data_IF_291302576296
#
_entry.id   IF_291302576296
#
_cell.length_a   1.000
_cell.length_b   1.000
_cell.length_c   1.000
_cell.angle_alpha   90.00
_cell.angle_beta   90.00
_cell.angle_gamma   90.00
#
_symmetry.space_group_name_H-M   'P 1'
#
loop_
_entity.id
_entity.type
_entity.pdbx_description
1 polymer ?
#
# COMPACT_ATOMS: atom_id res chain seq x y z
N UNK A 1 14.35 -5.34 -23.88
CA UNK A 1 13.98 -4.91 -22.93
C UNK A 1 13.13 -4.19 -22.70
N UNK A 2 11.72 -4.55 -22.11
CA UNK A 2 10.40 -3.79 -22.11
C UNK A 2 10.90 -2.14 -21.65
N UNK A 3 10.56 -0.98 -21.17
CA UNK A 3 10.37 0.24 -20.62
C UNK A 3 9.72 -0.21 -19.42
N UNK A 4 8.87 -1.07 -19.14
CA UNK A 4 8.41 -1.63 -17.50
C UNK A 4 8.51 -3.04 -17.37
N UNK A 5 9.17 -3.59 -16.39
CA UNK A 5 9.53 -4.67 -15.93
C UNK A 5 9.57 -5.17 -14.94
N UNK A 6 8.86 -6.51 -13.59
CA UNK A 6 8.95 -7.01 -12.69
C UNK A 6 10.25 -7.21 -12.44
N UNK A 7 10.55 -6.55 -11.09
CA UNK A 7 11.81 -7.30 -10.39
C UNK A 7 11.76 -7.79 -9.32
N UNK A 8 12.42 -8.57 -8.79
CA UNK A 8 11.93 -9.19 -7.59
C UNK A 8 13.48 -9.47 -7.22
N UNK A 9 13.22 -9.51 -5.33
CA UNK A 9 14.20 -9.88 -4.30
C UNK A 9 13.82 -10.39 -3.27
N UNK A 10 14.04 -11.66 -2.80
CA UNK A 10 13.51 -12.11 -1.59
C UNK A 10 11.94 -12.07 -1.89
N UNK A 11 10.65 -11.82 -0.92
CA UNK A 11 9.34 -12.20 -0.83
C UNK A 11 8.71 -10.76 -1.47
N UNK A 12 9.74 -9.44 -1.93
CA UNK A 12 9.71 -8.53 -2.55
C UNK A 12 9.43 -7.85 -3.73
N UNK A 13 8.62 -7.19 -5.08
CA UNK A 13 8.19 -7.51 -6.00
C UNK A 13 8.06 -5.63 -6.16
N UNK A 14 8.61 -5.34 -6.98
CA UNK A 14 8.54 -3.97 -7.89
C UNK A 14 8.44 -3.76 -9.50
N UNK A 15 7.90 -2.48 -9.68
CA UNK A 15 7.95 -2.57 -11.13
C UNK A 15 8.82 -1.49 -11.38
N UNK A 16 9.86 -2.06 -12.44
CA UNK A 16 11.16 -1.39 -12.88
C UNK A 16 10.77 -0.28 -14.02
N UNK A 17 10.49 0.82 -14.29
CA UNK A 17 10.17 1.49 -15.35
C UNK A 17 11.29 2.47 -15.74
N UNK A 18 11.89 2.52 -16.96
CA UNK A 18 12.42 3.86 -17.80
C UNK A 18 12.12 4.86 -18.00
N UNK A 19 10.85 5.31 -18.07
CA UNK A 19 10.81 6.55 -17.43
C UNK A 19 11.23 7.64 -15.73
N UNK A 20 11.14 8.42 -15.99
CA UNK A 20 10.84 9.41 -14.98
C UNK A 20 9.93 9.49 -14.16
N UNK A 21 9.99 9.57 -12.79
CA UNK A 21 8.57 9.59 -11.95
C UNK A 21 7.70 10.75 -11.99
N UNK A 22 8.09 12.25 -12.99
CA UNK A 22 6.88 12.79 -13.33
C UNK A 22 6.43 12.89 -14.58
N UNK A 23 7.01 11.64 -15.53
CA UNK A 23 6.51 10.98 -16.48
C UNK A 23 4.96 10.39 -16.55
N UNK A 24 5.05 9.20 -14.85
CA UNK A 24 3.99 8.37 -14.84
C UNK A 24 3.49 8.31 -13.85
N UNK A 25 3.39 9.84 -12.95
CA UNK A 25 2.72 10.05 -11.64
C UNK A 25 1.14 10.30 -12.11
N UNK A 26 0.89 11.73 -13.53
CA UNK A 26 -0.35 11.22 -13.50
C UNK A 26 -1.05 9.61 -14.22
N UNK A 27 -0.13 9.37 -15.08
CA UNK A 27 -1.40 7.72 -15.52
C UNK A 27 -1.46 6.66 -13.78
N UNK A 28 -0.48 6.70 -13.40
CA UNK A 28 -0.58 6.01 -12.10
C UNK A 28 -1.81 6.73 -11.49
N UNK A 29 -1.55 8.02 -11.37
CA UNK A 29 -3.44 8.95 -10.43
C UNK A 29 -4.57 7.95 -11.11
N UNK A 30 -4.70 8.26 -12.69
CA UNK A 30 -5.33 7.91 -13.65
C UNK A 30 -5.60 6.08 -13.32
N UNK A 31 -4.75 5.29 -13.31
CA UNK A 31 -4.82 3.89 -12.66
C UNK A 31 -5.76 3.56 -11.77
N UNK A 32 -5.51 4.16 -10.58
CA UNK A 32 -6.29 4.17 -9.49
C UNK A 32 -7.82 4.49 -9.69
N UNK A 33 -7.95 6.30 -10.38
CA UNK A 33 -9.19 6.34 -10.39
C UNK A 33 -9.97 5.28 -11.51
N UNK A 34 -9.53 5.17 -12.40
CA UNK A 34 -10.15 3.68 -13.46
C UNK A 34 -9.98 2.80 -13.15
N UNK A 35 -10.02 2.69 -11.75
CA UNK A 35 -9.85 1.22 -10.91
C UNK A 35 -11.04 0.98 -9.66
N UNK A 36 -11.21 2.36 -9.57
CA UNK A 36 -12.59 3.01 -8.98
C UNK A 36 -12.09 3.38 -7.78
N UNK A 37 -10.52 3.65 -7.52
CA UNK A 37 -10.29 4.07 -6.26
C UNK A 37 -10.12 5.68 -6.09
N UNK A 38 -10.64 5.99 -4.86
CA UNK A 38 -10.63 7.55 -4.80
C UNK A 38 -8.93 7.78 -4.03
N UNK A 39 -8.33 8.71 -4.20
CA UNK A 39 -6.98 8.74 -3.97
C UNK A 39 -7.04 10.07 -2.79
N UNK A 40 -6.67 9.14 -1.28
CA UNK A 40 -6.87 9.82 0.15
C UNK A 40 -5.20 11.02 0.19
N UNK A 41 -4.14 10.15 -0.49
CA UNK A 41 -3.22 10.80 -0.62
C UNK A 41 -2.33 10.90 -1.55
N UNK A 42 -2.46 11.84 -2.18
CA UNK A 42 -1.44 12.50 -3.75
C UNK A 42 -0.20 13.49 -3.32
N UNK A 43 0.88 13.19 -3.50
CA UNK A 43 2.26 13.79 -2.66
C UNK A 43 3.45 13.53 -4.01
N UNK A 44 3.12 14.22 -5.09
CA UNK A 44 4.04 13.89 -6.17
C UNK A 44 5.90 13.83 -5.60
N UNK A 45 5.88 14.95 -4.67
CA UNK A 45 7.45 15.72 -4.10
C UNK A 45 7.81 14.20 -3.11
N UNK A 46 6.45 13.86 -2.46
CA UNK A 46 7.24 12.82 -2.04
C UNK A 46 7.60 11.21 -2.36
N UNK A 47 6.79 11.07 -3.54
CA UNK A 47 6.74 9.97 -4.54
C UNK A 47 5.34 9.03 -3.60
N UNK A 48 4.69 9.73 -3.42
CA UNK A 48 3.76 8.50 -2.62
C UNK A 48 2.18 8.90 -3.36
N UNK A 49 1.17 8.44 -3.39
CA UNK A 49 -0.01 7.95 -3.60
C UNK A 49 -1.04 7.03 -2.72
N UNK A 50 -2.02 7.16 -2.09
CA UNK A 50 -2.92 6.35 -1.38
C UNK A 50 -4.04 6.48 -1.71
N UNK A 51 -4.55 5.45 -1.94
CA UNK A 51 -6.80 5.17 -2.33
C UNK A 51 -7.30 5.55 -1.07
N UNK A 52 -7.85 6.01 -1.27
CA UNK A 52 -9.01 5.72 0.26
C UNK A 52 -9.39 4.62 0.87
N UNK A 53 -10.08 3.65 1.67
CA UNK A 53 -10.60 2.60 1.53
C UNK A 53 -11.71 2.32 0.95
N UNK A 54 -11.77 0.91 -0.16
CA UNK A 54 -12.62 0.78 -0.78
C UNK A 54 -13.20 -0.80 -0.25
N UNK A 55 -14.34 -0.98 -0.07
CA UNK A 55 -14.87 -2.26 0.15
C UNK A 55 -15.25 -3.18 -1.32
N UNK A 56 -14.92 -4.15 -1.50
CA UNK A 56 -14.72 -5.01 -2.13
C UNK A 56 -14.18 -5.04 -3.39
N UNK A 57 -13.63 -3.85 -3.95
CA UNK A 57 -13.72 -3.47 -5.24
C UNK A 57 -12.19 -3.60 -5.70
N UNK A 58 -11.18 -4.26 -5.02
CA UNK A 58 -9.95 -5.10 -5.39
C UNK A 58 -10.02 -6.34 -6.12
N UNK A 59 -11.44 -6.85 -5.70
CA UNK A 59 -11.74 -8.12 -5.80
C UNK A 59 -12.50 -8.15 -6.90
N UNK A 60 -12.96 -7.16 -7.84
CA UNK A 60 -14.01 -7.15 -8.74
C UNK A 60 -13.40 -7.30 -10.09
N UNK A 61 -13.44 -7.88 -10.73
CA UNK A 61 -12.61 -8.18 -12.50
C UNK A 61 -13.36 -7.03 -13.17
N UNK A 62 -12.13 -6.24 -13.79
CA UNK A 62 -11.93 -5.39 -14.60
C UNK A 62 -13.44 -5.00 -15.60
N UNK A 63 -13.75 -7.05 -16.31
CA UNK A 63 -15.27 -6.83 -17.26
C UNK A 63 -16.09 -6.75 -16.76
N UNK A 64 -16.51 -6.66 -15.46
CA UNK A 64 -17.32 -6.62 -14.93
C UNK A 64 -17.56 -4.71 -14.36
N UNK A 65 -16.20 -4.19 -14.04
CA UNK A 65 -16.55 -2.61 -13.66
C UNK A 65 -17.28 -1.99 -15.06
N UNK A 66 -16.55 -2.45 -16.16
CA UNK A 66 -16.79 -1.85 -17.64
C UNK A 66 -18.27 -1.93 -18.15
N UNK A 67 -18.51 -2.82 -17.62
CA UNK A 67 -20.36 -3.11 -18.24
C UNK A 67 -21.12 -3.20 -17.31
N UNK A 68 -21.54 -2.44 -16.10
CA UNK A 68 -21.74 -1.80 -15.58
C UNK A 68 -21.36 -1.23 -14.23
N UNK A 69 -22.60 0.05 -15.30
CA UNK A 69 -22.19 1.56 -14.02
C UNK A 69 -23.40 1.55 -13.17
N UNK A 70 -22.36 1.34 -11.76
CA UNK A 70 -22.95 2.13 -10.67
C UNK A 70 -24.44 1.69 -10.45
N UNK A 71 -24.48 1.24 -9.55
CA UNK A 71 -25.94 1.36 -8.37
C UNK A 71 -26.33 -0.38 -7.83
N UNK A 72 -26.06 -1.16 -8.51
CA UNK A 72 -26.46 -2.74 -8.30
C UNK A 72 -25.29 -3.33 -6.95
N UNK A 73 -24.04 -3.27 -7.46
CA UNK A 73 -23.48 -3.80 -6.65
C UNK A 73 -23.04 -3.45 -5.26
N UNK A 74 -23.52 -2.66 -4.43
CA UNK A 74 -23.07 -2.15 -3.51
C UNK A 74 -23.63 -3.22 -2.46
N UNK A 75 -24.89 -3.54 -2.58
CA UNK A 75 -25.32 -4.79 -1.80
C UNK A 75 -25.22 -5.81 -2.17
N UNK A 76 -24.81 -6.92 -3.36
CA UNK A 76 -24.43 -7.95 -3.21
C UNK A 76 -23.09 -8.60 -2.82
N UNK A 77 -22.04 -7.36 -2.61
CA UNK A 77 -20.84 -7.79 -2.13
C UNK A 77 -19.77 -7.27 -0.84
N UNK A 78 -21.38 -6.81 -0.14
CA UNK A 78 -20.93 -6.68 1.43
C UNK A 78 -20.20 -7.72 2.07
N UNK A 79 -18.71 -7.73 2.12
CA UNK A 79 -18.21 -8.80 2.52
C UNK A 79 -17.64 -8.32 3.58
N UNK A 80 -17.72 -7.27 4.29
CA UNK A 80 -17.10 -6.75 5.83
C UNK A 80 -15.47 -6.71 5.84
N UNK A 81 -15.25 -6.61 4.19
CA UNK A 81 -13.83 -5.88 3.88
C UNK A 81 -13.03 -4.85 3.47
N UNK A 82 -12.79 -4.34 3.49
CA UNK A 82 -11.94 -3.05 3.50
C UNK A 82 -10.63 -3.08 2.66
N UNK A 83 -10.31 -2.83 1.41
CA UNK A 83 -8.74 -2.64 1.03
C UNK A 83 -8.75 -1.23 0.49
N UNK A 84 -6.98 -1.25 1.37
CA UNK A 84 -6.41 0.02 0.39
C UNK A 84 -4.80 -0.24 0.06
N UNK A 85 -4.79 0.54 -0.89
CA UNK A 85 -3.22 0.31 -1.42
C UNK A 85 -2.52 1.86 -1.29
N UNK A 86 -1.24 1.26 -1.42
CA UNK A 86 -0.11 2.76 -1.55
C UNK A 86 0.63 2.27 -2.54
N UNK A 87 1.01 3.06 -3.38
CA UNK A 87 1.82 3.40 -4.50
C UNK A 87 3.39 4.73 -4.01
N UNK A 88 4.07 3.98 -4.10
CA UNK A 88 5.24 4.41 -3.53
C UNK A 88 6.26 4.14 -4.95
N UNK A 89 6.85 5.51 -5.56
CA UNK A 89 7.71 6.26 -6.44
C UNK A 89 9.03 6.20 -5.66
N UNK A 90 9.69 5.86 -6.46
CA UNK A 90 11.65 6.17 -6.10
C UNK A 90 12.14 6.20 -8.07
N UNK A 91 13.71 7.19 -7.34
CA UNK A 91 14.41 7.28 -8.76
C UNK A 91 15.04 6.31 -8.39
N UNK A 92 15.04 5.39 -9.28
CA UNK A 92 16.57 4.36 -9.24
C UNK A 92 17.95 4.78 -9.81
N UNK A 93 18.72 3.82 -10.31
CA UNK A 93 20.28 4.04 -10.32
C UNK A 93 20.27 4.35 -11.69
N UNK A 94 19.39 4.06 -12.31
CA UNK A 94 19.34 4.00 -13.91
C UNK A 94 18.94 5.33 -14.48
N UNK A 95 18.34 6.56 -13.52
CA UNK A 95 17.46 7.62 -13.66
C UNK A 95 15.86 7.43 -13.89
N UNK A 96 15.17 6.13 -14.29
CA UNK A 96 13.94 5.81 -14.04
C UNK A 96 13.40 5.46 -13.22
N UNK A 97 12.25 5.13 -12.43
CA UNK A 97 11.12 4.96 -11.58
C UNK A 97 11.39 3.28 -10.43
N UNK A 98 11.38 3.03 -9.83
CA UNK A 98 10.82 2.09 -9.26
C UNK A 98 9.77 2.16 -8.90
N UNK A 99 8.65 1.17 -8.97
CA UNK A 99 7.03 1.45 -8.38
C UNK A 99 6.90 0.34 -7.69
N UNK A 100 6.34 0.43 -6.38
CA UNK A 100 6.25 -0.30 -5.39
C UNK A 100 4.63 -0.26 -5.08
N UNK A 101 3.80 -1.03 -5.10
CA UNK A 101 2.53 -1.27 -5.18
C UNK A 101 2.21 -2.30 -3.19
N UNK A 102 1.82 -1.40 -2.21
CA UNK A 102 1.65 -2.42 -1.27
C UNK A 102 -0.02 -2.09 -0.92
N UNK A 103 -0.27 -3.19 -0.42
CA UNK A 103 -1.64 -3.47 0.14
C UNK A 103 -2.10 -3.66 1.72
N UNK A 104 -3.06 -2.77 1.96
CA UNK A 104 -3.74 -3.13 3.41
C UNK A 104 -5.18 -3.58 3.72
N UNK A 105 -5.64 -4.13 4.55
CA UNK A 105 -6.83 -4.81 4.82
C UNK A 105 -7.49 -4.41 5.77
N UNK A 106 -8.54 -4.68 6.04
CA UNK A 106 -9.31 -4.42 7.15
C UNK A 106 -10.95 -5.59 7.43
N UNK A 107 -10.98 -6.02 8.22
CA UNK A 107 -12.03 -6.66 8.09
C UNK A 107 -13.29 -6.39 9.26
N UNK A 108 -14.14 -6.50 8.77
CA UNK A 108 -15.29 -6.30 9.97
C UNK A 108 -15.60 -7.27 10.61
N UNK A 109 -15.68 -7.10 12.36
CA UNK A 109 -15.55 -8.46 13.16
C UNK A 109 -16.73 -8.21 14.08
N UNK A 110 -17.38 -9.28 14.74
CA UNK A 110 -18.27 -8.87 15.75
C UNK A 110 -17.79 -8.79 17.30
N UNK A 111 -18.05 -7.78 17.50
CA UNK A 111 -17.79 -7.85 19.32
C UNK A 111 -18.21 -8.47 20.19
N UNK A 112 -19.39 -9.19 20.06
CA UNK A 112 -19.99 -9.91 21.30
C UNK A 112 -20.65 -11.14 20.27
N UNK A 113 -21.19 -11.92 21.50
CA UNK A 113 -22.14 -13.14 21.20
C UNK A 113 -23.20 -12.93 20.24
N UNK A 114 -23.83 -11.89 20.71
CA UNK A 114 -25.19 -11.67 20.10
C UNK A 114 -25.24 -10.84 19.08
N UNK A 115 -24.21 -10.67 18.24
CA UNK A 115 -23.53 -10.32 17.05
C UNK A 115 -24.46 -8.99 16.55
N UNK A 116 -24.65 -7.76 17.28
CA UNK A 116 -25.69 -6.86 17.42
C UNK A 116 -24.43 -5.76 16.91
N UNK A 117 -22.80 -5.67 17.70
CA UNK A 117 -22.05 -4.76 17.37
C UNK A 117 -20.80 -5.31 16.55
N UNK A 118 -20.52 -4.62 15.56
CA UNK A 118 -19.10 -5.18 14.86
C UNK A 118 -18.04 -3.42 15.29
N UNK A 119 -16.59 -4.12 14.67
CA UNK A 119 -15.35 -3.29 14.97
C UNK A 119 -14.57 -3.50 13.22
N UNK A 120 -14.32 -2.75 12.71
CA UNK A 120 -13.23 -2.78 12.12
C UNK A 120 -11.97 -2.56 12.60
N UNK A 121 -11.48 -4.46 12.49
CA UNK A 121 -9.48 -4.49 12.60
C UNK A 121 -8.62 -5.01 11.61
N UNK A 122 -7.27 -4.42 11.69
CA UNK A 122 -6.43 -4.71 9.99
C UNK A 122 -6.33 -6.33 10.15
N UNK A 123 -6.41 -6.62 9.41
CA UNK A 123 -6.11 -8.06 7.94
C UNK A 123 -4.40 -8.15 7.74
N UNK A 124 -4.20 -9.31 7.47
CA UNK A 124 -3.22 -9.77 6.69
C UNK A 124 -3.37 -9.09 5.67
N UNK A 125 -2.09 -8.71 4.55
CA UNK A 125 -1.90 -7.89 3.76
C UNK A 125 -1.87 -9.15 2.64
N UNK A 126 -2.68 -8.63 1.59
CA UNK A 126 -2.89 -9.96 0.70
C UNK A 126 -1.61 -9.60 -0.48
N UNK A 127 -0.99 -10.51 -0.52
CA UNK A 127 0.22 -10.53 -1.97
C UNK A 127 -0.32 -10.60 -3.12
N UNK A 128 -1.30 -11.15 -2.85
CA UNK A 128 -2.18 -11.68 -4.60
C UNK A 128 -2.82 -10.77 -4.39
N UNK A 129 -3.40 -9.59 -4.12
CA UNK A 129 -3.96 -8.33 -4.96
C UNK A 129 -2.64 -7.19 -4.97
N UNK A 130 -1.59 -7.60 -4.05
CA UNK A 130 -0.58 -6.40 -5.02
C UNK A 130 -0.03 -6.80 -6.15
N UNK A 131 0.11 -8.01 -6.30
CA UNK A 131 0.50 -8.49 -7.86
C UNK A 131 -0.77 -8.29 -8.67
N UNK A 132 -1.53 -8.68 -8.76
CA UNK A 132 -2.90 -7.97 -9.41
C UNK A 132 -2.80 -6.61 -10.02
N UNK A 133 -3.14 -6.26 -9.00
CA UNK A 133 -3.13 -4.06 -9.38
C UNK A 133 -1.65 -4.16 -10.11
N UNK A 134 -0.62 -4.51 -10.07
CA UNK A 134 0.74 -4.19 -10.36
C UNK A 134 0.50 -4.95 -11.91
N UNK A 135 0.17 -6.30 -11.96
CA UNK A 135 0.26 -6.49 -13.41
C UNK A 135 -1.30 -5.52 -14.39
N UNK A 136 -2.20 -5.13 -13.54
CA UNK A 136 -3.25 -4.27 -14.58
C UNK A 136 -1.97 -2.56 -13.93
N UNK A 137 -1.42 -2.12 -13.72
CA UNK A 137 -0.64 -1.08 -14.04
C UNK A 137 0.49 -1.63 -14.99
N UNK A 138 0.66 -2.38 -14.90
CA UNK A 138 1.93 -2.53 -16.25
C UNK A 138 1.06 -2.50 -17.24
N UNK A 139 -0.15 -2.78 -17.52
CA UNK A 139 -1.14 -3.11 -18.93
C UNK A 139 -1.24 -1.27 -19.11
N UNK A 140 -1.59 -0.81 -17.90
CA UNK A 140 -1.46 0.82 -18.04
C UNK A 140 -0.84 1.92 -18.51
N UNK A 141 0.55 1.01 -18.43
CA UNK A 141 1.98 1.58 -18.60
C UNK A 141 2.39 1.08 -20.05
N UNK A 142 1.39 0.87 -20.78
CA UNK A 142 1.88 -0.24 -22.13
C UNK A 142 2.21 -1.60 -22.33
N UNK A 143 2.27 -2.42 -21.41
CA UNK A 143 3.10 -3.77 -21.25
C UNK A 143 1.72 -4.38 -22.08
N UNK A 144 1.98 -5.06 -23.29
CA UNK A 144 0.80 -6.18 -23.10
C UNK A 144 0.64 -7.45 -22.47
N UNK A 145 -0.98 -7.45 -22.32
CA UNK A 145 -1.53 -8.42 -20.89
C UNK A 145 -1.06 -9.56 -20.66
N UNK A 146 -0.50 -10.37 -22.42
CA UNK A 146 -0.04 -11.50 -21.52
C UNK A 146 1.39 -11.38 -21.12
N UNK A 147 2.06 -10.31 -21.99
CA UNK A 147 3.40 -9.66 -21.44
C UNK A 147 2.96 -9.78 -19.53
N UNK A 148 2.39 -9.08 -19.46
CA UNK A 148 2.51 -8.54 -17.61
C UNK A 148 1.90 -9.63 -16.90
N UNK A 149 1.16 -10.72 -17.11
CA UNK A 149 1.09 -12.08 -16.63
C UNK A 149 1.60 -12.65 -16.57
N UNK A 150 2.59 -12.90 -17.77
CA UNK A 150 3.96 -14.09 -17.92
C UNK A 150 4.95 -13.41 -16.52
N UNK A 151 5.21 -12.15 -16.45
CA UNK A 151 6.22 -11.56 -16.03
C UNK A 151 5.38 -11.45 -14.06
N UNK A 152 4.70 -11.25 -14.12
CA UNK A 152 3.88 -11.52 -12.67
C UNK A 152 3.47 -12.87 -12.37
N UNK A 153 3.45 -13.69 -12.86
CA UNK A 153 3.85 -15.17 -12.82
C UNK A 153 5.08 -15.76 -12.20
N UNK A 154 6.01 -15.19 -13.31
CA UNK A 154 7.66 -16.14 -12.96
C UNK A 154 7.99 -15.15 -11.70
N UNK A 155 7.07 -13.87 -10.77
CA UNK A 155 7.50 -13.43 -10.19
C UNK A 155 7.32 -13.93 -8.57
N UNK A 156 5.96 -14.71 -8.90
CA UNK A 156 5.31 -15.23 -8.13
C UNK A 156 6.13 -16.89 -6.46
N UNK A 157 7.50 -17.20 -7.31
CA UNK A 157 7.83 -18.21 -6.93
C UNK A 157 8.44 -17.70 -5.79
N UNK A 158 8.18 -18.36 -4.36
CA UNK A 158 8.74 -18.56 -3.25
C UNK A 158 9.73 -17.64 -2.93
N UNK A 159 9.81 -17.11 -2.18
CA UNK A 159 11.06 -16.93 -1.18
C UNK A 159 11.62 -16.94 -0.11
N UNK A 160 12.54 -17.67 -0.20
CA UNK A 160 13.01 -18.33 1.42
C UNK A 160 12.69 -16.96 2.53
N UNK A 161 12.03 -16.99 3.44
CA UNK A 161 11.62 -16.11 4.52
C UNK A 161 13.00 -15.41 4.93
N UNK A 162 13.38 -14.01 5.14
CA UNK A 162 14.68 -13.76 5.43
C UNK A 162 14.35 -13.92 6.70
N UNK A 163 15.32 -14.02 7.60
CA UNK A 163 15.75 -14.05 9.08
C UNK A 163 16.09 -12.59 9.67
N UNK A 164 14.62 -12.53 10.10
CA UNK A 164 15.06 -10.96 10.99
C UNK A 164 14.83 -11.29 12.82
N UNK A 165 15.71 -10.66 13.61
CA UNK A 165 15.96 -10.81 14.86
C UNK A 165 16.00 -9.99 15.69
N UNK A 166 14.63 -9.86 16.40
CA UNK A 166 14.32 -8.76 17.41
C UNK A 166 15.48 -8.75 18.81
N UNK A 167 16.03 -7.81 18.94
CA UNK A 167 16.79 -7.62 20.12
C UNK A 167 16.76 -6.64 20.88
N UNK A 168 17.29 -6.17 22.01
CA UNK A 168 16.80 -5.23 22.89
C UNK A 168 18.38 -4.62 22.98
N UNK A 169 19.06 -3.58 22.54
CA UNK A 169 20.26 -3.02 23.35
C UNK A 169 19.80 -1.61 23.98
N UNK A 170 20.41 -1.87 25.43
CA UNK A 170 19.73 -1.25 26.73
C UNK A 170 18.08 -0.80 26.52
N UNK A 171 17.75 0.36 26.46
CA UNK A 171 16.12 0.17 26.24
C UNK A 171 15.53 0.46 24.71
N UNK A 172 16.33 0.60 23.94
CA UNK A 172 16.28 0.85 22.18
C UNK A 172 16.01 -0.54 21.88
N UNK A 173 14.77 -0.90 21.27
CA UNK A 173 14.27 -2.11 20.54
C UNK A 173 15.14 -2.05 19.10
N UNK A 174 15.87 -3.17 18.64
CA UNK A 174 16.80 -3.21 17.72
C UNK A 174 16.34 -4.74 17.18
N UNK A 175 15.96 -4.29 15.06
CA UNK A 175 15.58 -5.61 14.76
C UNK A 175 17.19 -5.30 13.54
N UNK A 176 17.51 -7.09 13.81
CA UNK A 176 18.83 -7.29 12.92
C UNK A 176 18.01 -7.76 11.32
N UNK A 177 18.42 -7.26 10.13
CA UNK A 177 18.25 -8.29 9.55
C UNK A 177 19.07 -8.95 8.92
N UNK A 178 19.25 -9.87 8.26
CA UNK A 178 20.33 -10.66 7.86
C UNK A 178 20.10 -10.46 6.17
N UNK A 179 20.32 -9.41 5.15
CA UNK A 179 20.45 -8.85 4.04
C UNK A 179 21.40 -7.67 3.76
N UNK A 180 21.84 -7.94 2.79
CA UNK A 180 22.64 -6.93 2.22
C UNK A 180 21.49 -5.34 2.48
N UNK A 181 22.42 -4.45 2.41
CA UNK A 181 21.65 -3.09 2.99
C UNK A 181 20.66 -2.55 1.74
N UNK A 182 20.99 -2.96 0.38
CA UNK A 182 19.47 -2.38 -0.41
C UNK A 182 18.77 -2.84 -0.52
N UNK A 183 18.96 -4.85 -0.11
CA UNK A 183 17.29 -5.52 0.10
C UNK A 183 16.50 -5.52 1.02
N UNK A 184 17.28 -5.06 2.46
CA UNK A 184 16.87 -4.97 4.12
C UNK A 184 16.55 -3.25 3.93
N UNK A 185 17.28 -2.13 2.80
CA UNK A 185 16.13 -1.33 2.96
C UNK A 185 14.63 -0.59 2.59
N UNK A 186 14.83 -2.13 1.09
CA UNK A 186 13.73 -1.96 0.51
C UNK A 186 12.41 -2.83 0.93
N UNK A 187 13.12 -3.74 1.94
CA UNK A 187 12.12 -4.43 2.67
C UNK A 187 11.80 -3.71 4.17
N UNK A 188 12.54 -2.87 4.48
CA UNK A 188 12.19 -2.04 5.77
C UNK A 188 11.14 -1.30 4.82
N UNK A 189 11.42 -0.20 3.75
CA UNK A 189 10.29 0.79 2.96
C UNK A 189 8.92 -0.25 2.90
N UNK A 190 8.74 -1.27 2.24
CA UNK A 190 7.90 -1.79 2.00
C UNK A 190 6.61 -2.47 3.22
N UNK A 191 7.41 -2.90 4.37
CA UNK A 191 7.11 -2.74 5.79
C UNK A 191 6.39 -1.39 6.39
N UNK A 192 7.01 0.05 6.27
CA UNK A 192 6.71 0.84 6.75
C UNK A 192 5.03 1.43 5.91
N UNK A 193 5.31 0.69 4.28
CA UNK A 193 3.99 0.93 3.68
C UNK A 193 2.62 0.23 4.12
N UNK A 194 2.96 -1.25 4.35
CA UNK A 194 2.37 -1.82 4.77
C UNK A 194 1.24 -1.99 6.21
N UNK A 195 2.21 -1.16 7.44
CA UNK A 195 2.01 -0.77 8.28
C UNK A 195 1.19 0.53 8.81
N UNK A 196 1.20 1.09 7.89
CA UNK A 196 0.70 2.03 8.11
C UNK A 196 1.32 3.49 8.46
N UNK A 197 2.80 3.54 8.61
CA UNK A 197 3.21 4.46 8.63
C UNK A 197 3.55 5.45 7.22
N UNK A 198 3.62 6.91 7.68
CA UNK A 198 3.45 7.72 6.67
C UNK A 198 5.39 7.56 6.27
N UNK A 199 6.02 7.99 5.44
CA UNK A 199 7.41 8.43 5.35
C UNK A 199 7.61 9.99 4.81
N UNK A 200 7.84 10.46 5.71
CA UNK A 200 7.81 12.07 5.35
C UNK A 200 9.45 12.13 5.02
N UNK A 201 10.15 11.69 5.01
CA UNK A 201 11.69 12.02 4.79
C UNK A 201 12.47 10.66 4.78
N UNK A 202 13.46 10.05 3.34
CA UNK A 202 14.07 9.34 3.47
C UNK A 202 15.97 9.81 2.94
N UNK A 203 16.87 9.02 4.16
CA UNK A 203 18.43 9.31 3.41
C UNK A 203 18.70 8.24 3.28
N UNK A 204 18.39 7.70 2.37
CA UNK A 204 19.32 6.61 1.61
C UNK A 204 21.10 5.79 2.44
N UNK A 205 21.41 7.52 1.81
CA UNK A 205 23.53 7.46 2.47
C UNK A 205 23.43 7.00 3.69
N UNK A 206 22.47 7.47 4.63
CA UNK A 206 22.86 7.60 6.03
C UNK A 206 21.74 6.36 6.20
N UNK A 207 21.01 5.55 5.64
CA UNK A 207 20.37 4.46 5.83
C UNK A 207 19.08 4.87 6.67
N UNK A 208 18.74 5.98 6.86
CA UNK A 208 17.68 6.55 7.86
C UNK A 208 16.14 6.72 6.91
N UNK A 209 14.82 6.47 7.64
CA UNK A 209 13.52 6.92 7.04
C UNK A 209 13.26 7.73 8.43
N UNK A 210 12.56 8.78 8.02
CA UNK A 210 11.78 9.25 9.13
C UNK A 210 10.44 9.55 8.40
N UNK A 211 9.89 8.61 9.89
CA UNK A 211 8.63 8.43 10.08
C UNK A 211 7.37 8.93 10.97
N UNK A 212 6.40 9.10 10.43
CA UNK A 212 5.24 9.26 11.32
C UNK A 212 4.19 8.38 11.15
N UNK A 213 4.03 7.73 12.60
CA UNK A 213 2.66 6.97 13.08
C UNK A 213 1.45 7.91 13.26
N UNK A 214 0.35 7.18 11.98
CA UNK A 214 -0.69 7.93 12.19
C UNK A 214 -1.50 6.00 12.92
N UNK A 215 -1.85 6.14 14.31
CA UNK A 215 -2.54 4.80 14.39
C UNK A 215 -3.93 4.99 13.74
N UNK A 216 -4.65 3.26 12.96
CA UNK A 216 -5.53 3.43 12.28
C UNK A 216 -6.89 3.91 13.68
N UNK A 217 -7.40 5.00 13.32
CA UNK A 217 -8.47 5.27 13.82
C UNK A 217 -9.75 4.55 13.37
N UNK A 218 -10.13 3.20 14.28
CA UNK A 218 -11.22 3.02 14.01
C UNK A 218 -12.39 4.42 13.87
N UNK A 219 -12.84 4.14 12.62
CA UNK A 219 -14.22 5.22 12.15
C UNK A 219 -13.98 6.17 12.99
N UNK A 220 -14.03 7.27 12.23
CA UNK A 220 -13.95 9.15 12.28
C UNK A 220 -15.18 8.97 12.01
N UNK A 221 -16.21 8.47 12.57
CA UNK A 221 -17.64 9.13 12.49
C UNK A 221 -17.55 10.40 12.95
N UNK A 222 -17.87 11.22 11.87
CA UNK A 222 -17.71 12.51 12.00
C UNK A 222 -18.08 12.77 13.56
N UNK A 223 -17.65 14.09 13.62
CA UNK A 223 -17.35 14.33 15.49
C UNK A 223 -18.91 14.40 16.19
N UNK A 224 -19.65 14.12 16.30
CA UNK A 224 -20.79 14.16 16.43
C UNK A 224 -20.99 16.27 16.92
N UNK A 225 -22.50 16.20 16.86
CA UNK A 225 -22.81 17.08 17.38
C UNK A 225 -22.01 17.87 18.66
N UNK A 226 -22.05 17.04 19.35
CA UNK A 226 -21.63 17.28 21.17
C UNK A 226 -20.18 16.93 21.26
N UNK A 227 -19.72 16.79 20.35
CA UNK A 227 -17.96 16.48 20.44
C UNK A 227 -17.52 18.24 19.74
N UNK A 228 -18.15 18.93 19.41
CA UNK A 228 -17.95 20.28 19.16
C UNK A 228 -18.23 21.26 20.11
N UNK A 229 -19.27 21.07 21.28
CA UNK A 229 -19.00 21.40 22.20
C UNK A 229 -18.80 21.16 23.39
N UNK A 230 -18.02 20.41 23.83
CA UNK A 230 -16.80 19.91 25.13
C UNK A 230 -15.39 19.69 24.11
N UNK A 231 -14.79 21.00 23.85
CA UNK A 231 -13.27 20.95 23.32
C UNK A 231 -12.32 20.54 24.06
N UNK A 232 -12.24 18.58 23.86
CA UNK A 232 -10.90 18.08 24.22
C UNK A 232 -10.37 18.22 23.01
N UNK A 233 -9.52 19.09 22.78
CA UNK A 233 -8.51 19.19 21.33
C UNK A 233 -7.02 18.32 22.17
N UNK A 234 -7.27 17.09 22.56
CA UNK A 234 -5.88 15.97 22.68
C UNK A 234 -5.60 16.13 21.48
N UNK A 235 -5.06 16.97 20.31
CA UNK A 235 -3.92 16.39 19.30
C UNK A 235 -2.99 15.77 19.85
N UNK A 236 -2.68 14.17 19.87
CA UNK A 236 -1.40 13.35 20.00
C UNK A 236 -0.30 13.87 19.03
N UNK A 237 0.14 14.59 19.53
CA UNK A 237 1.65 14.79 18.84
C UNK A 237 2.19 14.01 18.12
N UNK A 238 2.84 13.95 17.16
CA UNK A 238 2.80 12.52 16.23
C UNK A 238 4.75 12.57 16.82
N UNK A 239 4.80 11.00 17.07
CA UNK A 239 5.91 10.59 17.80
C UNK A 239 6.98 10.41 16.39
N UNK A 240 8.09 11.26 16.40
CA UNK A 240 8.72 10.78 15.29
C UNK A 240 10.32 9.81 15.63
N UNK A 241 10.18 9.00 14.30
CA UNK A 241 10.91 7.87 14.85
C UNK A 241 12.29 7.71 14.15
N UNK A 242 13.37 7.80 14.81
CA UNK A 242 14.82 7.95 13.73
C UNK A 242 15.07 6.36 13.82
#
# INVERSE_FOLDING_TARGET
LGDVRVERSGGQRWLVVSRPADKLWDPVREFWQENGFNLATDQADLGIMETDWAENRAKIPQDIIRSTIGKVFDNLYSTGERDKFRTRMERNASGGTDIFVSHRGMQEVYTNQSKDSTIWQPRATDPELEIEFMRRLMVKLGVPQEQAKTQTTAATAAAAPAAAKLSTQGNVPVLQIEDGFDRAWRRVGLSLDRTGFTVEDRDRSQGVYFVRYVAPTADKKEPGFFSKLFGSNTAIAPLKYR
#
